data_IF_320249822949
#
_entry.id   IF_320249822949
#
_cell.length_a   1.000
_cell.length_b   1.000
_cell.length_c   1.000
_cell.angle_alpha   90.00
_cell.angle_beta   90.00
_cell.angle_gamma   90.00
#
_symmetry.space_group_name_H-M   'P 1'
#
loop_
_entity.id
_entity.type
_entity.pdbx_description
1 polymer ?
#
# COMPACT_ATOMS: atom_id res chain seq x y z
N UNK A 1 -5.30 15.57 7.45
CA UNK A 1 -6.18 15.65 6.22
C UNK A 1 -5.98 15.35 4.89
N UNK A 2 -6.81 13.63 4.51
CA UNK A 2 -6.34 13.35 3.44
C UNK A 2 -6.47 13.93 2.06
N UNK A 3 -7.46 15.01 2.09
CA UNK A 3 -7.33 15.20 0.66
C UNK A 3 -6.73 16.19 0.39
N UNK A 4 -5.99 16.99 1.13
CA UNK A 4 -4.74 17.77 1.20
C UNK A 4 -3.53 16.94 0.75
N UNK A 5 -3.47 16.14 1.53
CA UNK A 5 -2.08 15.22 1.20
C UNK A 5 -2.41 14.23 -0.11
N UNK A 6 -3.76 14.28 -0.33
CA UNK A 6 -3.45 13.54 -1.60
C UNK A 6 -3.88 14.46 -2.73
N UNK A 7 -3.71 15.37 -2.54
CA UNK A 7 -4.00 16.81 -3.26
C UNK A 7 -5.32 16.30 -4.58
N UNK A 8 -6.35 16.38 -3.88
CA UNK A 8 -7.93 15.86 -4.14
C UNK A 8 -8.25 14.58 -4.85
N UNK A 9 -7.35 13.28 -4.49
CA UNK A 9 -7.20 11.91 -4.41
C UNK A 9 -6.34 11.94 -6.16
N UNK A 10 -5.41 12.98 -5.94
CA UNK A 10 -4.87 12.56 -7.08
C UNK A 10 -3.69 11.46 -7.27
N UNK A 11 -2.94 11.99 -6.19
CA UNK A 11 -1.93 10.87 -5.36
C UNK A 11 -2.19 9.84 -4.21
N UNK A 12 -1.67 9.07 -4.30
CA UNK A 12 -1.88 7.45 -2.98
C UNK A 12 -0.76 7.75 -2.23
N UNK A 13 -1.18 7.08 -1.06
CA UNK A 13 0.09 6.72 0.06
C UNK A 13 0.43 5.07 -0.29
N UNK A 14 1.59 5.20 0.25
CA UNK A 14 2.19 3.69 0.36
C UNK A 14 2.07 3.79 2.33
N UNK A 15 1.58 2.72 3.24
CA UNK A 15 2.07 3.03 4.45
C UNK A 15 2.87 1.12 4.61
N UNK A 16 4.06 0.67 5.26
CA UNK A 16 4.56 -0.16 5.52
C UNK A 16 4.86 -0.57 6.71
N UNK A 17 4.51 -1.62 7.33
CA UNK A 17 4.65 -2.20 8.64
C UNK A 17 5.79 -3.07 8.76
N UNK A 18 6.03 -3.76 9.87
CA UNK A 18 7.14 -4.64 9.76
C UNK A 18 6.23 -6.14 9.92
N UNK A 19 5.38 -6.44 9.81
CA UNK A 19 4.71 -7.82 9.94
C UNK A 19 3.54 -7.92 9.47
N UNK A 20 2.82 -9.27 8.96
CA UNK A 20 1.73 -9.31 8.14
C UNK A 20 0.56 -9.17 9.10
N UNK A 21 0.70 -9.76 10.19
CA UNK A 21 -0.13 -9.39 11.82
C UNK A 21 -0.76 -7.61 11.30
N UNK A 22 0.30 -7.16 12.00
CA UNK A 22 0.22 -5.29 11.63
C UNK A 22 -0.43 -5.05 10.72
N UNK A 23 0.05 -5.50 9.47
CA UNK A 23 -0.84 -5.41 8.14
C UNK A 23 -2.09 -5.18 8.29
N UNK A 24 -2.58 -6.36 8.77
CA UNK A 24 -3.94 -6.68 8.88
C UNK A 24 -4.69 -5.85 9.97
N UNK A 25 -4.08 -5.96 11.14
CA UNK A 25 -4.52 -4.77 12.48
C UNK A 25 -4.55 -3.46 11.63
N UNK A 26 -3.85 -2.38 11.18
CA UNK A 26 -3.62 -1.44 10.75
C UNK A 26 -4.89 -1.14 9.41
N UNK A 27 -5.08 -2.42 8.67
CA UNK A 27 -6.27 -2.26 7.61
C UNK A 27 -7.36 -2.14 8.35
N UNK A 28 -7.46 -3.02 9.37
CA UNK A 28 -9.03 -3.14 10.14
C UNK A 28 -9.09 -1.73 10.63
N UNK A 29 -8.36 -1.08 11.28
CA UNK A 29 -8.16 0.11 12.29
C UNK A 29 -8.68 1.06 11.11
N UNK A 30 -8.06 0.71 9.76
CA UNK A 30 -8.21 2.19 9.31
C UNK A 30 -9.54 1.84 8.36
N UNK A 31 -10.01 0.69 8.43
CA UNK A 31 -11.07 0.99 7.40
C UNK A 31 -12.47 1.22 8.65
N UNK A 32 -12.39 1.10 9.57
CA UNK A 32 -13.11 1.63 10.78
C UNK A 32 -13.33 3.42 11.05
N UNK A 33 -12.17 3.64 10.99
CA UNK A 33 -11.80 5.19 11.20
C UNK A 33 -12.23 5.97 10.12
N UNK A 34 -11.75 5.52 8.98
CA UNK A 34 -11.90 6.40 7.45
C UNK A 34 -12.91 5.04 6.43
N UNK A 35 -14.04 4.74 6.60
CA UNK A 35 -14.76 4.30 5.73
C UNK A 35 -14.75 4.62 4.16
N UNK A 36 -14.50 5.90 4.13
CA UNK A 36 -14.79 6.61 2.60
C UNK A 36 -13.36 6.75 2.16
N UNK A 37 -12.19 5.96 2.92
CA UNK A 37 -10.75 5.99 2.14
C UNK A 37 -10.77 4.75 1.74
N UNK A 38 -10.14 4.70 0.36
CA UNK A 38 -10.27 3.41 -0.60
C UNK A 38 -8.61 2.44 -0.06
N UNK A 39 -8.80 1.73 0.62
CA UNK A 39 -7.50 0.76 1.08
C UNK A 39 -7.64 -0.17 0.46
N UNK A 40 -5.91 -0.84 0.32
CA UNK A 40 -5.82 -2.44 0.00
C UNK A 40 -4.59 -2.68 1.19
N UNK A 41 -4.50 -4.20 1.04
CA UNK A 41 -2.89 -4.68 1.89
C UNK A 41 -2.28 -5.74 0.91
N UNK A 42 -1.35 -5.84 0.29
CA UNK A 42 -0.86 -6.39 0.35
C UNK A 42 0.53 -7.40 1.15
N UNK A 43 0.86 -8.58 1.16
CA UNK A 43 1.83 -9.57 1.43
C UNK A 43 1.53 -10.71 1.07
N UNK A 44 2.25 -11.14 1.37
CA UNK A 44 2.75 -12.63 1.00
C UNK A 44 2.65 -13.24 2.23
N UNK A 45 1.46 -14.29 2.11
CA UNK A 45 0.55 -15.37 3.01
C UNK A 45 1.98 -16.55 3.70
N UNK A 46 2.93 -17.01 2.66
CA UNK A 46 3.69 -17.97 2.45
C UNK A 46 5.41 -17.55 3.01
N UNK A 47 5.57 -16.33 3.29
CA UNK A 47 7.27 -15.83 3.64
C UNK A 47 7.59 -16.47 4.97
N UNK A 48 6.42 -16.36 5.91
CA UNK A 48 7.11 -16.91 6.90
C UNK A 48 7.09 -18.50 7.60
N UNK A 49 8.16 -19.31 6.93
CA UNK A 49 8.47 -20.47 6.54
C UNK A 49 8.89 -20.93 8.06
N UNK A 50 8.18 -21.04 9.40
CA UNK A 50 8.17 -21.78 11.02
C UNK A 50 7.42 -20.65 11.64
N UNK A 51 6.14 -20.45 10.96
CA UNK A 51 4.81 -19.72 11.74
C UNK A 51 4.66 -20.76 12.21
N UNK A 52 3.99 -20.99 13.87
CA UNK A 52 2.49 -22.03 14.02
C UNK A 52 1.15 -21.89 13.27
N UNK A 53 0.71 -23.38 12.96
CA UNK A 53 -0.41 -23.57 11.95
C UNK A 53 -1.33 -22.19 12.28
N UNK A 54 -1.75 -21.69 13.87
CA UNK A 54 -2.57 -20.81 14.18
C UNK A 54 -2.33 -19.26 13.45
N UNK A 55 -1.19 -19.08 13.43
CA UNK A 55 -0.52 -17.76 12.93
C UNK A 55 -0.97 -17.49 11.06
N UNK A 56 -0.84 -19.27 10.52
CA UNK A 56 -1.07 -19.27 9.10
C UNK A 56 -2.55 -19.47 8.01
N UNK A 57 -3.35 -19.65 9.74
CA UNK A 57 -4.71 -19.65 9.60
C UNK A 57 -4.78 -18.12 9.82
N UNK A 58 -4.37 -17.50 10.39
CA UNK A 58 -4.98 -15.91 10.56
C UNK A 58 -4.68 -15.25 9.86
N UNK A 59 -3.28 -15.34 8.68
CA UNK A 59 -2.75 -14.33 7.96
C UNK A 59 -3.71 -14.75 6.78
N UNK A 60 -3.99 -15.92 6.39
CA UNK A 60 -4.73 -16.34 5.01
C UNK A 60 -6.17 -16.19 5.23
N UNK A 61 -6.73 -16.02 6.39
CA UNK A 61 -8.02 -15.33 6.41
C UNK A 61 -7.96 -13.53 6.13
N UNK A 62 -6.92 -13.36 6.77
CA UNK A 62 -6.84 -11.32 7.23
C UNK A 62 -6.76 -11.09 5.19
N UNK A 63 -5.79 -12.25 4.50
CA UNK A 63 -5.94 -11.80 3.07
C UNK A 63 -6.80 -12.14 2.31
N UNK A 64 -7.82 -13.33 2.59
CA UNK A 64 -9.11 -13.54 1.91
C UNK A 64 -10.13 -12.03 2.29
N UNK A 65 -10.20 -11.73 3.45
CA UNK A 65 -11.02 -10.53 3.89
C UNK A 65 -10.79 -9.58 2.76
N UNK A 66 -9.16 -9.10 2.95
CA UNK A 66 -9.00 -8.05 1.93
C UNK A 66 -8.97 -8.28 0.51
N UNK A 67 -8.76 -9.42 0.00
CA UNK A 67 -9.61 -10.01 -1.45
C UNK A 67 -10.73 -9.63 -1.60
N UNK A 68 -11.70 -10.33 -0.83
CA UNK A 68 -13.53 -9.73 -1.05
C UNK A 68 -13.72 -8.35 -0.90
N UNK A 69 -13.39 -7.35 0.01
CA UNK A 69 -12.89 -6.26 0.44
C UNK A 69 -12.95 -5.75 -1.01
N UNK A 70 -11.61 -6.57 -1.72
CA UNK A 70 -11.11 -5.54 -3.16
C UNK A 70 -12.03 -5.80 -4.29
N UNK A 71 -12.32 -7.30 -4.46
CA UNK A 71 -13.45 -7.86 -4.97
C UNK A 71 -14.92 -7.08 -5.55
N UNK A 72 -15.24 -6.78 -4.17
CA UNK A 72 -16.55 -5.88 -4.06
C UNK A 72 -15.83 -4.60 -4.25
N UNK A 73 -15.06 -3.81 -4.20
CA UNK A 73 -15.16 -2.48 -4.62
C UNK A 73 -14.60 -1.93 -5.73
N UNK A 74 -14.01 -3.01 -6.40
CA UNK A 74 -13.54 -2.83 -8.04
C UNK A 74 -14.25 -3.75 -8.85
N UNK A 75 -15.20 -4.61 -8.99
CA UNK A 75 -15.27 -5.79 -9.32
C UNK A 75 -14.74 -6.67 -10.05
N UNK A 76 -13.78 -7.12 -9.22
CA UNK A 76 -12.63 -8.03 -9.56
C UNK A 76 -13.27 -9.70 -8.66
N UNK A 77 -12.67 -10.31 -9.08
CA UNK A 77 -12.73 -11.83 -8.88
C UNK A 77 -11.81 -12.85 -8.46
N UNK A 78 -10.53 -12.22 -7.42
CA UNK A 78 -9.37 -12.76 -7.15
C UNK A 78 -9.60 -13.15 -5.78
N UNK A 79 -9.24 -14.67 -5.32
CA UNK A 79 -8.71 -15.27 -4.85
C UNK A 79 -7.23 -16.37 -3.90
N UNK A 80 -7.05 -16.15 -3.44
CA UNK A 80 -6.02 -17.23 -2.99
C UNK A 80 -5.08 -17.69 -3.78
N UNK A 81 -5.59 -18.50 -4.96
CA UNK A 81 -5.16 -19.37 -6.16
C UNK A 81 -4.75 -18.05 -7.21
N UNK A 82 -5.17 -17.37 -7.72
CA UNK A 82 -4.80 -16.10 -8.65
C UNK A 82 -4.35 -14.71 -7.93
N UNK A 83 -3.78 -14.99 -6.23
CA UNK A 83 -2.91 -13.95 -5.94
C UNK A 83 -2.14 -12.87 -6.26
N UNK A 84 -1.32 -13.44 -7.78
CA UNK A 84 -0.14 -12.94 -8.49
C UNK A 84 -1.13 -12.02 -9.67
N UNK A 85 -2.03 -12.48 -9.87
CA UNK A 85 -2.98 -11.28 -10.38
C UNK A 85 -3.47 -10.28 -10.04
N UNK A 86 -3.50 -10.44 -8.73
CA UNK A 86 -4.29 -8.96 -7.51
C UNK A 86 -3.33 -8.37 -7.51
N UNK A 87 -2.25 -9.05 -6.84
CA UNK A 87 -0.53 -8.07 -6.80
C UNK A 87 -0.44 -7.37 -8.08
N UNK A 88 -0.64 -7.90 -9.54
CA UNK A 88 -0.31 -7.19 -10.63
C UNK A 88 -1.48 -6.04 -10.92
N UNK A 89 -3.15 -6.38 -10.79
CA UNK A 89 -4.02 -5.34 -10.63
C UNK A 89 -3.64 -4.18 -9.74
N UNK A 90 -3.58 -4.25 -8.64
CA UNK A 90 -2.88 -3.50 -8.00
C UNK A 90 -1.36 -2.40 -8.50
N UNK A 91 -0.81 -3.22 -8.75
CA UNK A 91 0.37 -2.43 -9.02
C UNK A 91 0.23 -1.57 -10.41
N UNK A 92 -0.58 -2.26 -10.88
CA UNK A 92 -0.84 -1.42 -12.39
C UNK A 92 -1.65 -0.34 -12.42
N UNK A 93 -2.94 -0.94 -11.41
CA UNK A 93 -4.01 0.57 -10.79
C UNK A 93 -3.41 1.27 -9.97
N UNK A 94 -2.23 1.14 -9.41
CA UNK A 94 -1.54 2.32 -8.24
C UNK A 94 -0.12 3.12 -9.79
N UNK A 95 0.51 2.17 -10.82
CA UNK A 95 0.61 3.33 -11.33
C UNK A 95 0.33 3.69 -12.59
N UNK A 96 -1.27 4.29 -12.68
CA UNK A 96 -1.81 4.61 -14.01
C UNK A 96 -1.45 3.86 -14.75
N UNK A 97 -1.12 2.49 -15.33
CA UNK A 97 -0.91 1.98 -16.44
C UNK A 97 -1.89 0.97 -16.76
N UNK A 98 -2.12 0.58 -18.44
CA UNK A 98 -2.99 -0.19 -18.85
C UNK A 98 -4.06 -1.03 -18.08
N UNK A 99 -5.09 -1.74 -17.66
CA UNK A 99 -5.95 -0.91 -18.20
C UNK A 99 -6.47 0.87 -17.40
N UNK A 100 -5.18 0.66 -16.57
CA UNK A 100 -5.61 2.18 -16.03
C UNK A 100 -5.11 3.72 -16.02
N UNK A 101 -5.04 3.50 -17.73
CA UNK A 101 -4.18 4.72 -17.42
C UNK A 101 -5.10 5.99 -17.39
N UNK A 102 -6.73 6.06 -17.71
CA UNK A 102 -7.08 7.36 -17.06
C UNK A 102 -7.89 7.20 -15.87
N UNK A 103 -7.60 6.08 -15.13
CA UNK A 103 -8.09 5.82 -13.68
C UNK A 103 -7.94 7.35 -12.98
N UNK A 104 -7.28 8.24 -13.35
CA UNK A 104 -7.62 9.75 -12.64
C UNK A 104 -8.97 10.59 -12.90
N UNK A 105 -9.78 10.01 -13.96
CA UNK A 105 -11.25 10.48 -14.54
C UNK A 105 -12.17 9.43 -13.62
N UNK A 106 -11.94 8.57 -13.39
CA UNK A 106 -12.61 6.97 -12.09
C UNK A 106 -12.17 7.37 -10.34
N UNK A 107 -12.12 8.36 -9.85
CA UNK A 107 -12.02 8.44 -8.46
C UNK A 107 -12.20 7.12 -7.71
N UNK A 108 -13.36 6.48 -7.84
CA UNK A 108 -13.89 5.56 -7.47
C UNK A 108 -13.33 4.33 -7.33
N UNK A 109 -11.86 4.25 -8.96
CA UNK A 109 -11.59 3.48 -9.43
C UNK A 109 -9.95 3.50 -8.76
N UNK A 110 -9.85 4.29 -7.92
CA UNK A 110 -8.31 4.46 -7.03
C UNK A 110 -8.02 3.81 -5.76
N UNK A 111 -7.04 3.44 -5.90
CA UNK A 111 -6.57 2.82 -4.00
C UNK A 111 -5.87 4.49 -3.39
N UNK A 112 -6.73 4.66 -2.23
CA UNK A 112 -5.97 5.74 -1.93
C UNK A 112 -4.75 5.50 -0.81
N UNK A 113 -4.86 4.42 -0.07
CA UNK A 113 -3.91 4.18 0.43
C UNK A 113 -3.40 2.54 0.73
N UNK A 114 -2.13 1.73 0.51
CA UNK A 114 -1.81 0.68 0.19
C UNK A 114 -1.21 0.53 0.87
N UNK A 115 -1.80 -0.60 2.17
CA UNK A 115 -0.58 -1.07 3.12
C UNK A 115 0.52 -2.56 2.82
N UNK A 116 1.90 -2.37 3.15
CA UNK A 116 2.63 -3.15 2.81
C UNK A 116 3.29 -3.89 4.10
N UNK A 117 4.34 -5.16 3.86
CA UNK A 117 4.64 -5.39 4.69
C UNK A 117 6.10 -5.63 4.12
N UNK A 118 7.13 -5.29 4.69
CA UNK A 118 8.72 -5.25 4.45
C UNK A 118 9.03 -5.54 2.76
N UNK A 119 8.92 -6.80 2.57
CA UNK A 119 9.50 -7.01 1.11
C UNK A 119 8.64 -6.34 0.11
N UNK A 120 7.25 -5.77 0.37
CA UNK A 120 7.12 -5.78 -0.98
C UNK A 120 7.24 -4.06 -1.65
N UNK A 121 7.79 -3.58 -0.91
CA UNK A 121 8.18 -1.77 -1.42
C UNK A 121 9.03 -2.33 -2.76
N UNK A 122 9.66 -3.24 -2.62
CA UNK A 122 10.43 -3.81 -4.70
C UNK A 122 9.59 -3.48 -5.52
N UNK A 123 8.54 -3.80 -5.59
CA UNK A 123 7.47 -4.13 -6.45
C UNK A 123 6.95 -3.07 -7.10
N UNK A 124 6.80 -1.43 -6.42
CA UNK A 124 6.08 -0.14 -6.63
C UNK A 124 6.87 0.83 -7.31
N UNK A 125 6.81 1.24 -8.52
CA UNK A 125 7.51 2.27 -9.34
C UNK A 125 5.77 2.99 -9.58
N UNK A 126 6.10 4.36 -9.04
CA UNK A 126 4.79 5.32 -9.58
C UNK A 126 5.31 6.62 -9.08
N UNK A 127 4.71 7.60 -10.13
CA UNK A 127 5.08 8.95 -10.14
C UNK A 127 3.79 9.73 -9.01
N UNK A 128 2.50 8.52 -9.48
CA UNK A 128 1.32 9.08 -8.34
C UNK A 128 1.75 8.56 -7.09
N UNK A 129 2.67 8.08 -6.30
CA UNK A 129 2.84 7.83 -5.21
C UNK A 129 3.51 9.49 -4.41
N UNK A 130 2.69 10.08 -3.56
CA UNK A 130 3.16 10.84 -2.75
C UNK A 130 3.93 10.58 -1.62
N UNK A 131 2.97 10.09 -0.67
CA UNK A 131 3.30 9.62 0.67
C UNK A 131 3.76 8.17 0.74
N UNK A 132 4.86 8.36 2.10
CA UNK A 132 5.10 6.97 2.27
C UNK A 132 5.15 7.09 3.68
N UNK A 133 4.25 6.40 4.65
CA UNK A 133 4.35 6.07 5.79
C UNK A 133 4.93 4.87 6.11
N UNK A 134 5.42 5.29 7.05
CA UNK A 134 6.63 4.05 8.15
C UNK A 134 6.26 3.61 9.49
N UNK A 135 5.62 2.56 10.13
CA UNK A 135 6.23 2.00 11.10
C UNK A 135 6.97 0.94 11.26
N UNK A 136 8.09 0.78 10.58
CA UNK A 136 9.05 0.13 11.08
C UNK A 136 10.64 0.96 10.76
N UNK A 137 11.40 0.59 11.85
CA UNK A 137 12.79 1.00 11.58
C UNK A 137 13.63 0.00 10.39
N UNK A 138 14.32 1.10 9.43
CA UNK A 138 14.64 1.00 8.40
C UNK A 138 15.78 0.68 8.69
N UNK A 139 16.40 -0.38 7.89
CA UNK A 139 18.03 -0.17 7.39
C UNK A 139 18.50 0.69 6.72
N UNK A 140 20.00 1.49 6.52
CA UNK A 140 20.17 2.09 5.45
C UNK A 140 20.32 1.99 4.16
N UNK A 141 20.19 0.86 3.95
CA UNK A 141 20.29 0.91 2.53
C UNK A 141 18.47 1.03 2.10
N UNK A 142 17.45 -0.01 2.91
CA UNK A 142 15.99 0.36 2.73
C UNK A 142 15.39 1.89 2.88
N UNK A 143 16.40 2.63 3.45
CA UNK A 143 16.11 3.98 3.57
C UNK A 143 15.78 4.85 2.43
N UNK A 144 17.30 4.62 1.52
CA UNK A 144 17.36 5.41 0.18
C UNK A 144 16.70 4.55 -1.17
N UNK A 145 16.43 3.43 -0.88
CA UNK A 145 15.05 2.71 -1.76
C UNK A 145 14.11 3.56 -1.44
N UNK A 146 13.68 3.46 -0.51
CA UNK A 146 12.12 4.35 0.20
C UNK A 146 12.34 5.81 -0.45
N UNK A 147 13.19 6.76 0.12
CA UNK A 147 13.39 7.73 -0.68
C UNK A 147 13.10 7.68 -2.05
N UNK A 148 13.86 6.90 -2.87
CA UNK A 148 14.30 6.93 -4.82
C UNK A 148 12.80 6.54 -4.93
N UNK A 149 11.56 5.78 -4.11
CA UNK A 149 10.06 6.04 -4.48
C UNK A 149 8.95 6.99 -4.34
N UNK A 150 9.41 7.57 -3.57
CA UNK A 150 8.68 8.72 -3.03
C UNK A 150 8.83 10.24 -3.81
N UNK A 151 10.12 10.27 -4.68
CA UNK A 151 11.06 11.19 -5.07
C UNK A 151 10.85 11.33 -6.56
N UNK A 152 10.01 10.78 -7.15
CA UNK A 152 9.44 10.82 -8.62
C UNK A 152 9.10 11.79 -8.33
N UNK A 153 9.83 13.17 -9.13
CA UNK A 153 8.53 14.30 -9.66
C UNK A 153 7.60 14.05 -10.80
N UNK A 154 6.55 14.32 -10.84
CA UNK A 154 5.19 14.31 -11.62
C UNK A 154 5.20 15.75 -12.62
N UNK A 155 5.10 16.54 -11.87
CA UNK A 155 4.81 18.10 -12.62
C UNK A 155 5.69 18.98 -11.49
N UNK A 156 6.68 20.11 -11.82
CA UNK A 156 7.73 20.50 -10.87
C UNK A 156 6.30 21.31 -9.41
N UNK A 157 5.23 21.51 -10.56
CA UNK A 157 4.58 22.83 -9.32
C UNK A 157 3.42 21.81 -8.92
N UNK A 158 3.38 20.59 -9.24
CA UNK A 158 2.20 19.40 -8.48
C UNK A 158 2.66 18.93 -7.16
N UNK A 159 3.79 18.20 -7.75
CA UNK A 159 4.76 17.03 -6.67
C UNK A 159 6.15 17.54 -7.17
N UNK A 160 6.76 18.07 -6.11
CA UNK A 160 8.12 18.72 -6.21
C UNK A 160 8.59 17.81 -5.43
N UNK A 161 7.89 17.02 -4.71
CA UNK A 161 9.04 16.16 -3.67
C UNK A 161 8.11 14.88 -3.35
N UNK A 162 8.14 13.86 -2.71
CA UNK A 162 7.26 13.07 -1.77
C UNK A 162 7.59 13.20 -0.19
N UNK A 163 6.60 12.10 0.64
CA UNK A 163 6.88 13.13 1.49
C UNK A 163 6.79 11.59 2.17
N UNK A 164 8.13 11.62 2.98
CA UNK A 164 8.19 10.45 3.84
C UNK A 164 8.05 10.81 6.05
N UNK A 165 7.08 9.95 6.24
CA UNK A 165 6.52 10.18 7.99
C UNK A 165 6.88 8.72 8.41
N UNK A 166 7.83 8.76 9.62
CA UNK A 166 7.54 7.58 10.81
C UNK A 166 7.28 7.71 11.99
N UNK A 167 6.72 6.23 12.09
CA UNK A 167 5.81 6.48 13.64
C UNK A 167 6.60 6.18 14.52
N UNK A 168 7.78 4.81 14.46
CA UNK A 168 8.40 4.53 15.28
C UNK A 168 9.88 4.78 14.91
N UNK A 169 10.34 5.26 16.70
CA UNK A 169 12.01 5.82 17.29
C UNK A 169 12.28 7.02 15.90
N UNK A 170 11.76 8.32 15.40
CA UNK A 170 12.08 8.92 14.85
C UNK A 170 12.75 9.66 15.21
N UNK A 171 13.99 9.98 16.20
CA UNK A 171 15.08 10.28 17.02
C UNK A 171 16.21 9.34 16.43
N UNK A 172 16.34 7.77 16.20
CA UNK A 172 17.52 7.45 16.22
C UNK A 172 17.39 7.33 14.43
N UNK A 173 16.96 7.63 13.60
CA UNK A 173 16.83 7.77 11.96
C UNK A 173 17.42 9.54 11.38
N UNK A 174 17.79 10.06 12.47
CA UNK A 174 18.86 11.31 12.08
C UNK A 174 20.09 11.06 11.73
#
# INVERSE_FOLDING_TARGET
>A
NWTHLSQNNKFHAIFTTSSIPEAIAYYRLIKQAAPTLKISALFDPNIDEGSEPSDSAFKQAGLVEILEDYNAQYGQDFNLANHSKFKKDLATRLAHKNPYLRISKTPEQQIDLLIVVDQMLTGFDSKWLNTLYMDKVLKYENIIQAFSRTNRLYIESEKPFGTIRYYRYPHSME
#
